data_IF_045820419314
#
_entry.id   IF_045820419314
#
_cell.length_a   1.000
_cell.length_b   1.000
_cell.length_c   1.000
_cell.angle_alpha   90.00
_cell.angle_beta   90.00
_cell.angle_gamma   90.00
#
_symmetry.space_group_name_H-M   'P 1'
#
loop_
_entity.id
_entity.type
_entity.pdbx_description
1 polymer ?
#
# COMPACT_ATOMS: atom_id res chain seq x y z
N UNK A 1 -44.88 16.38 22.95
CA UNK A 1 -44.11 15.26 22.22
C UNK A 1 -42.74 15.83 21.85
N UNK A 2 -41.62 16.11 23.40
CA UNK A 2 -40.59 16.66 22.08
C UNK A 2 -39.58 15.51 21.53
N UNK A 3 -39.29 16.36 20.71
CA UNK A 3 -38.50 15.91 19.27
C UNK A 3 -37.29 15.61 20.38
N UNK A 4 -36.73 14.19 20.25
CA UNK A 4 -35.42 13.90 20.36
C UNK A 4 -34.68 13.99 19.41
N UNK A 5 -33.24 14.33 19.46
CA UNK A 5 -32.30 15.31 18.47
C UNK A 5 -31.42 13.59 18.85
N UNK A 6 -31.49 13.08 17.74
CA UNK A 6 -30.43 11.54 17.92
C UNK A 6 -29.04 12.43 18.31
N UNK A 7 -28.07 11.60 19.13
CA UNK A 7 -27.17 12.37 19.34
C UNK A 7 -26.01 11.44 18.35
N UNK A 8 -24.67 12.23 17.91
CA UNK A 8 -23.88 11.45 17.12
C UNK A 8 -23.16 10.47 17.49
N UNK A 9 -22.79 9.04 17.12
CA UNK A 9 -22.61 7.80 16.95
C UNK A 9 -20.90 8.42 17.84
N UNK A 10 -21.01 8.15 18.83
CA UNK A 10 -19.67 8.38 19.93
C UNK A 10 -18.77 6.83 19.46
N UNK A 11 -17.33 7.73 18.65
CA UNK A 11 -16.54 6.35 18.90
C UNK A 11 -15.73 6.13 19.87
N UNK A 12 -15.39 5.23 20.41
CA UNK A 12 -14.93 4.56 21.66
C UNK A 12 -13.79 3.20 21.10
N UNK A 13 -12.47 3.53 21.53
CA UNK A 13 -11.50 2.76 21.20
C UNK A 13 -11.57 1.45 22.34
N UNK A 14 -12.27 0.76 22.48
CA UNK A 14 -12.23 -0.98 23.06
C UNK A 14 -10.73 -1.43 23.65
N UNK A 15 -9.81 -1.20 22.68
CA UNK A 15 -8.39 -1.62 22.74
C UNK A 15 -7.74 -2.30 21.70
N UNK A 16 -6.55 -2.75 21.85
CA UNK A 16 -5.69 -2.94 20.20
C UNK A 16 -4.69 -4.27 20.45
N UNK A 17 -4.49 -4.83 19.35
CA UNK A 17 -4.09 -6.43 19.61
C UNK A 17 -2.43 -6.09 18.23
N UNK A 18 -1.73 -7.22 18.37
CA UNK A 18 -0.66 -7.68 17.38
C UNK A 18 -1.29 -8.45 16.58
N UNK A 19 -1.30 -8.45 15.21
CA UNK A 19 -1.62 -9.50 14.71
C UNK A 19 -0.23 -10.04 13.99
N UNK A 20 0.20 -11.21 14.31
CA UNK A 20 1.15 -11.83 13.63
C UNK A 20 1.22 -12.05 12.52
N UNK A 21 1.69 -11.68 11.00
CA UNK A 21 1.41 -12.14 9.92
C UNK A 21 2.51 -13.58 9.46
N UNK A 22 3.33 -13.47 10.32
CA UNK A 22 4.95 -14.85 10.43
C UNK A 22 4.93 -14.86 11.33
N UNK A 23 5.31 -16.24 11.04
CA UNK A 23 5.79 -17.03 12.82
C UNK A 23 7.62 -16.38 12.92
N UNK A 24 7.58 -16.71 13.60
CA UNK A 24 9.44 -16.40 14.34
C UNK A 24 10.42 -16.80 13.37
N UNK A 25 10.08 -17.48 12.36
CA UNK A 25 10.90 -18.15 11.42
C UNK A 25 10.94 -17.47 9.95
N UNK A 26 9.92 -16.41 10.30
CA UNK A 26 9.45 -15.55 9.02
C UNK A 26 8.47 -16.33 8.02
N UNK A 27 7.77 -17.38 8.19
CA UNK A 27 6.62 -18.10 7.24
C UNK A 27 5.54 -17.42 7.38
N UNK A 28 4.87 -17.26 6.52
CA UNK A 28 3.26 -16.29 6.59
C UNK A 28 2.58 -17.63 7.20
N UNK A 29 1.81 -16.88 7.86
CA UNK A 29 0.83 -17.65 8.44
C UNK A 29 -0.39 -17.48 7.96
N UNK A 30 -1.03 -18.74 7.28
CA UNK A 30 -1.77 -18.77 6.59
C UNK A 30 -3.35 -19.59 6.77
N UNK A 31 -4.15 -19.14 6.53
CA UNK A 31 -5.64 -19.78 6.84
C UNK A 31 -5.57 -20.22 8.46
N UNK A 32 -5.49 -19.21 9.51
CA UNK A 32 -5.53 -19.10 10.81
C UNK A 32 -6.57 -18.53 11.34
N UNK A 33 -7.20 -19.04 12.05
CA UNK A 33 -8.46 -18.53 13.05
C UNK A 33 -7.75 -18.25 14.28
N UNK A 34 -7.52 -17.00 15.19
CA UNK A 34 -7.12 -16.73 16.81
C UNK A 34 -8.14 -16.14 17.10
N UNK A 35 -8.37 -16.62 18.55
CA UNK A 35 -8.76 -15.32 19.30
C UNK A 35 -7.87 -14.27 20.24
N UNK A 36 -7.81 -13.42 20.45
CA UNK A 36 -6.73 -12.18 20.79
C UNK A 36 -7.89 -11.77 21.83
N UNK A 37 -6.81 -11.47 22.92
CA UNK A 37 -7.46 -10.40 24.06
C UNK A 37 -6.89 -8.98 23.54
N UNK A 38 -8.21 -8.13 23.40
CA UNK A 38 -7.76 -6.58 23.03
C UNK A 38 -6.79 -6.19 24.36
N UNK A 39 -5.54 -5.51 24.09
CA UNK A 39 -5.05 -4.56 25.17
C UNK A 39 -5.49 -3.21 25.55
N UNK A 40 -5.78 -2.94 26.48
CA UNK A 40 -6.06 -1.24 26.96
C UNK A 40 -5.08 -0.15 26.22
N UNK A 41 -5.72 0.82 26.08
CA UNK A 41 -5.27 1.87 25.84
C UNK A 41 -4.31 1.82 24.60
N UNK A 42 -2.89 2.39 23.90
CA UNK A 42 -2.54 2.18 22.67
C UNK A 42 -0.96 1.70 22.59
N UNK A 43 -0.85 0.49 21.31
CA UNK A 43 0.28 0.20 21.07
C UNK A 43 1.80 0.42 21.33
N UNK A 44 1.45 2.04 21.88
CA UNK A 44 3.10 2.24 21.78
C UNK A 44 3.32 3.15 23.56
N UNK A 45 2.09 3.05 24.47
CA UNK A 45 2.14 2.75 25.74
C UNK A 45 3.39 1.62 26.48
N UNK A 46 4.31 1.72 26.41
CA UNK A 46 5.24 0.94 26.87
C UNK A 46 4.24 0.22 28.12
N UNK A 47 4.24 -1.34 28.55
CA UNK A 47 3.27 -1.82 29.12
C UNK A 47 3.69 -1.82 30.52
N UNK A 48 3.34 -0.40 31.09
CA UNK A 48 3.64 -0.07 32.61
C UNK A 48 3.26 -1.00 33.34
N UNK A 49 3.90 -2.13 33.97
CA UNK A 49 3.66 -3.09 34.41
C UNK A 49 2.29 -3.59 35.35
N UNK A 50 1.62 -3.51 34.63
CA UNK A 50 -0.34 -3.86 35.59
C UNK A 50 0.27 -5.55 36.14
N UNK A 51 0.66 -5.02 37.33
CA UNK A 51 0.68 -6.03 38.21
C UNK A 51 -0.34 -5.61 39.21
N UNK A 52 -1.13 -6.55 38.50
CA UNK A 52 -2.77 -6.92 39.47
C UNK A 52 -2.90 -6.30 40.94
N UNK A 53 -3.59 -5.14 40.93
CA UNK A 53 -3.35 -4.86 42.30
C UNK A 53 -4.45 -5.74 42.98
N UNK A 54 -4.25 -6.48 43.83
CA UNK A 54 -4.82 -7.04 44.78
C UNK A 54 -5.47 -6.52 45.61
N UNK A 55 -6.90 -6.27 45.21
CA UNK A 55 -7.97 -5.83 46.30
C UNK A 55 -8.64 -6.76 47.04
N UNK A 56 -8.33 -7.39 47.96
CA UNK A 56 -9.39 -7.98 48.89
C UNK A 56 -10.51 -7.37 49.03
N UNK A 57 -11.24 -8.31 48.34
CA UNK A 57 -12.68 -7.39 48.11
C UNK A 57 -13.89 -9.11 48.53
N UNK A 58 -14.77 -8.75 49.55
CA UNK A 58 -15.43 -9.50 49.78
C UNK A 58 -16.83 -10.57 48.79
N UNK A 59 -16.96 -11.70 48.85
CA UNK A 59 -18.19 -12.29 47.69
C UNK A 59 -18.84 -12.04 47.29
N UNK A 60 -18.91 -10.58 47.50
CA UNK A 60 -20.17 -9.84 46.18
C UNK A 60 -19.18 -9.35 45.22
N UNK A 61 -17.60 -9.01 45.75
CA UNK A 61 -16.59 -8.51 44.55
C UNK A 61 -16.55 -9.62 43.72
N UNK A 62 -16.24 -10.60 44.38
CA UNK A 62 -16.18 -11.70 43.25
C UNK A 62 -17.14 -11.88 42.11
N UNK A 63 -18.31 -11.83 41.58
CA UNK A 63 -19.32 -11.94 41.38
C UNK A 63 -19.00 -11.22 40.51
N UNK A 64 -19.10 -9.65 41.02
CA UNK A 64 -18.90 -8.74 40.45
C UNK A 64 -17.45 -8.53 39.23
N UNK A 65 -16.64 -9.37 39.43
CA UNK A 65 -15.57 -9.54 38.56
C UNK A 65 -14.93 -10.36 37.87
N UNK A 66 -16.35 -10.86 38.19
CA UNK A 66 -16.34 -12.94 37.24
C UNK A 66 -17.33 -12.09 36.25
N UNK A 67 -18.05 -10.57 36.08
CA UNK A 67 -18.86 -10.52 35.09
C UNK A 67 -18.15 -8.55 34.43
N UNK A 68 -17.15 -8.49 35.02
CA UNK A 68 -16.43 -7.50 34.72
C UNK A 68 -15.03 -7.64 33.95
N UNK A 69 -14.36 -8.73 34.20
CA UNK A 69 -12.82 -9.47 33.95
C UNK A 69 -13.28 -10.16 32.46
N UNK A 70 -14.23 -10.23 31.93
CA UNK A 70 -14.29 -10.36 30.20
C UNK A 70 -13.42 -8.74 29.75
N UNK A 71 -11.73 -9.01 29.49
CA UNK A 71 -11.08 -8.55 28.77
C UNK A 71 -11.78 -8.75 27.15
N UNK A 72 -12.21 -7.31 26.18
CA UNK A 72 -13.09 -7.83 25.31
C UNK A 72 -12.24 -8.99 23.83
N UNK A 73 -12.70 -9.91 23.36
CA UNK A 73 -11.75 -10.40 22.70
C UNK A 73 -12.62 -10.42 21.25
N UNK A 74 -11.20 -10.45 20.45
CA UNK A 74 -11.65 -10.52 18.77
C UNK A 74 -11.46 -11.92 18.41
N UNK A 75 -11.66 -12.76 17.62
CA UNK A 75 -11.35 -13.69 16.84
C UNK A 75 -11.27 -12.80 15.58
N UNK A 76 -9.87 -13.21 15.15
CA UNK A 76 -9.25 -12.84 13.63
C UNK A 76 -9.02 -14.18 13.02
N UNK A 77 -9.71 -14.08 12.12
CA UNK A 77 -9.23 -15.26 10.65
C UNK A 77 -8.30 -14.59 9.51
N UNK A 78 -6.95 -14.82 9.79
CA UNK A 78 -5.78 -15.12 8.47
C UNK A 78 -6.08 -15.72 7.50
N UNK A 79 -6.95 -15.42 6.05
CA UNK A 79 -6.74 -16.34 5.18
C UNK A 79 -6.53 -15.77 3.87
N UNK A 80 -6.27 -16.36 3.22
CA UNK A 80 -6.31 -15.57 1.68
C UNK A 80 -7.47 -15.77 0.96
N UNK A 81 -7.67 -14.98 0.05
CA UNK A 81 -9.13 -14.96 -0.21
C UNK A 81 -9.38 -15.62 -1.27
N UNK A 82 -10.71 -16.44 -1.41
CA UNK A 82 -10.77 -17.53 -2.20
C UNK A 82 -11.12 -16.51 -3.65
N UNK A 83 -10.84 -17.42 -5.53
CA UNK A 83 -11.50 -17.00 -5.84
C UNK A 83 -12.86 -15.69 -5.98
N UNK A 84 -13.55 -16.24 -5.28
CA UNK A 84 -14.70 -15.68 -5.45
C UNK A 84 -14.53 -14.69 -4.53
N UNK A 85 -14.12 -14.27 -3.64
CA UNK A 85 -13.83 -13.00 -2.55
C UNK A 85 -12.88 -12.17 -3.30
N UNK A 86 -11.87 -12.56 -4.39
CA UNK A 86 -10.94 -11.86 -5.63
C UNK A 86 -11.78 -11.41 -6.08
N UNK A 87 -12.61 -11.74 -6.73
CA UNK A 87 -13.99 -11.32 -7.69
C UNK A 87 -14.74 -10.18 -6.98
N UNK A 88 -15.00 -10.63 -5.93
CA UNK A 88 -15.56 -9.45 -4.79
C UNK A 88 -15.05 -8.28 -4.78
N UNK A 89 -13.61 -8.66 -3.97
CA UNK A 89 -12.69 -7.59 -4.11
C UNK A 89 -12.24 -6.60 -5.26
N UNK A 90 -12.93 -7.01 -6.53
CA UNK A 90 -12.96 -5.98 -7.81
C UNK A 90 -13.60 -5.46 -7.20
N UNK A 91 -14.90 -5.52 -7.38
CA UNK A 91 -16.06 -4.29 -7.05
C UNK A 91 -16.66 -3.61 -5.67
N UNK A 92 -15.29 -3.20 -4.66
CA UNK A 92 -15.41 -2.66 -3.69
C UNK A 92 -14.81 -1.14 -4.11
N UNK A 93 -14.80 -0.36 -3.07
CA UNK A 93 -14.67 1.15 -3.15
C UNK A 93 -12.89 0.80 -2.76
N UNK A 94 -12.22 1.57 -3.78
CA UNK A 94 -10.87 1.51 -3.36
C UNK A 94 -10.53 1.92 -2.07
N UNK A 95 -11.50 2.41 -1.13
CA UNK A 95 -11.28 2.69 0.05
C UNK A 95 -11.11 1.42 1.20
N UNK A 96 -11.41 0.55 0.31
CA UNK A 96 -11.88 -0.74 1.36
C UNK A 96 -10.80 -1.86 0.93
N UNK A 97 -10.50 -1.45 -0.53
CA UNK A 97 -9.22 -2.34 -1.26
C UNK A 97 -7.91 -2.11 -1.10
N UNK A 98 -7.80 -0.69 -0.59
CA UNK A 98 -6.63 0.36 -1.09
C UNK A 98 -5.29 -0.13 -0.68
N UNK A 99 -5.03 -1.28 -0.32
CA UNK A 99 -3.81 -2.11 -0.27
C UNK A 99 -3.53 -3.59 -0.89
N UNK A 100 -5.15 -4.25 -1.39
CA UNK A 100 -4.55 -5.84 -1.84
C UNK A 100 -4.34 -5.75 -3.20
N UNK A 101 -4.85 -4.70 -3.92
CA UNK A 101 -5.22 -4.70 -5.79
C UNK A 101 -3.90 -3.78 -6.04
N UNK A 102 -2.92 -2.84 -4.85
CA UNK A 102 -1.63 -2.34 -5.08
C UNK A 102 -0.75 -3.14 -4.60
N UNK A 103 -0.72 -4.02 -3.71
CA UNK A 103 0.40 -5.10 -3.16
C UNK A 103 1.22 -5.71 -3.99
N UNK A 104 0.69 -6.13 -5.41
CA UNK A 104 1.86 -6.57 -6.49
C UNK A 104 2.94 -5.75 -6.91
N UNK A 105 2.31 -4.48 -7.46
CA UNK A 105 3.54 -2.89 -7.47
C UNK A 105 3.74 -2.47 -6.43
N UNK A 106 3.59 -2.92 -5.03
CA UNK A 106 4.54 -2.60 -3.94
C UNK A 106 5.36 -3.41 -3.92
N UNK A 107 5.09 -4.71 -3.81
CA UNK A 107 6.13 -5.91 -3.89
C UNK A 107 7.07 -5.85 -4.93
N UNK A 108 6.70 -5.37 -6.30
CA UNK A 108 7.74 -5.16 -7.26
C UNK A 108 8.90 -3.72 -7.28
N UNK A 109 7.90 -2.72 -6.43
CA UNK A 109 8.59 -1.85 -6.22
C UNK A 109 9.29 -1.71 -5.19
N UNK A 110 9.24 -2.15 -3.82
CA UNK A 110 10.35 -3.11 -2.82
C UNK A 110 11.64 -3.64 -3.26
N UNK A 111 11.43 -4.69 -4.56
CA UNK A 111 12.53 -5.24 -4.56
C UNK A 111 13.41 -4.77 -5.86
N UNK A 112 13.22 -3.80 -6.51
CA UNK A 112 13.72 -3.12 -7.39
C UNK A 112 14.57 -1.93 -6.57
N UNK A 113 13.93 -1.53 -5.71
CA UNK A 113 14.67 -0.61 -4.04
C UNK A 113 15.07 -1.57 -3.88
N UNK A 114 15.08 -2.24 -3.49
CA UNK A 114 15.89 -3.46 -2.36
C UNK A 114 17.22 -3.56 -3.70
N UNK A 115 16.97 -4.26 -4.72
CA UNK A 115 18.26 -4.10 -5.77
C UNK A 115 18.88 -2.90 -6.33
N UNK A 116 18.57 -1.82 -6.45
CA UNK A 116 18.92 -0.48 -6.10
C UNK A 116 19.59 -0.19 -4.97
N UNK A 117 19.35 -0.62 -3.60
CA UNK A 117 19.80 -0.47 -2.81
C UNK A 117 21.27 -1.14 -2.24
N UNK A 118 20.72 -3.07 -2.38
CA UNK A 118 21.47 -3.92 -2.37
C UNK A 118 22.38 -4.50 -3.33
N UNK A 119 22.54 -4.35 -4.49
CA UNK A 119 22.60 -5.24 -5.66
C UNK A 119 23.46 -4.77 -5.91
N UNK A 120 24.40 -5.52 -6.80
CA UNK A 120 26.16 -5.05 -6.77
C UNK A 120 26.42 -4.34 -8.16
N UNK A 121 25.22 -3.69 -8.50
CA UNK A 121 24.65 -2.99 -10.00
C UNK A 121 25.35 -1.45 -9.56
N UNK A 122 25.56 -0.65 -8.67
CA UNK A 122 25.34 0.93 -8.09
C UNK A 122 26.82 0.99 -7.22
N UNK A 123 27.74 0.89 -7.86
CA UNK A 123 29.59 0.60 -6.94
C UNK A 123 29.28 1.81 -5.92
N UNK A 124 29.99 1.40 -5.22
CA UNK A 124 30.72 2.24 -4.02
C UNK A 124 29.20 2.52 -2.97
N UNK A 125 29.08 1.70 -2.42
CA UNK A 125 28.60 2.09 -0.75
C UNK A 125 29.39 2.56 0.02
N UNK A 126 29.61 4.31 -0.10
CA UNK A 126 30.83 5.16 0.59
C UNK A 126 29.66 5.91 2.13
N UNK A 127 30.21 5.59 2.73
CA UNK A 127 30.25 5.96 4.47
C UNK A 127 29.31 6.30 5.12
N UNK A 128 28.94 5.35 6.48
CA UNK A 128 28.24 5.43 7.39
C UNK A 128 27.60 7.15 7.69
N UNK A 129 27.06 7.86 7.83
CA UNK A 129 26.52 9.32 8.60
C UNK A 129 26.01 9.96 8.14
N UNK A 130 25.90 9.99 6.74
CA UNK A 130 24.73 11.42 6.22
C UNK A 130 23.74 10.73 5.23
N UNK A 131 22.38 11.11 5.19
CA UNK A 131 21.26 10.96 4.65
C UNK A 131 21.49 9.90 3.44
N UNK A 132 20.99 8.52 3.39
CA UNK A 132 21.89 8.14 1.66
C UNK A 132 21.17 8.35 0.06
N UNK A 133 21.59 9.02 -0.45
CA UNK A 133 20.84 9.22 -1.46
C UNK A 133 21.49 8.62 -2.12
N UNK A 134 20.61 7.55 -3.15
CA UNK A 134 20.91 6.25 -4.27
C UNK A 134 20.60 7.76 -5.08
N UNK A 135 22.17 7.62 -5.93
CA UNK A 135 21.75 7.80 -7.58
C UNK A 135 21.84 7.16 -8.42
N UNK A 136 21.26 8.03 -9.68
CA UNK A 136 20.92 6.82 -10.94
C UNK A 136 19.96 5.57 -10.73
N UNK A 137 18.95 5.81 -9.94
CA UNK A 137 18.30 5.15 -9.91
C UNK A 137 17.23 4.70 -10.99
N UNK A 138 16.05 3.68 -11.40
CA UNK A 138 15.58 3.19 -12.48
C UNK A 138 14.40 4.49 -11.83
N UNK A 139 14.04 5.47 -13.66
CA UNK A 139 12.92 5.95 -12.98
C UNK A 139 11.36 5.29 -12.24
N UNK A 140 11.58 4.02 -11.99
CA UNK A 140 10.22 3.14 -11.90
C UNK A 140 10.58 2.91 -10.19
N UNK A 141 11.39 3.24 -9.62
CA UNK A 141 11.73 3.61 -8.19
C UNK A 141 11.63 4.50 -7.85
N UNK A 142 12.36 5.54 -8.31
CA UNK A 142 12.29 7.19 -8.03
C UNK A 142 10.75 8.00 -7.95
N UNK A 143 10.41 7.29 -8.52
CA UNK A 143 9.13 7.85 -9.47
C UNK A 143 7.71 6.89 -8.20
N UNK A 144 7.78 5.69 -8.41
CA UNK A 144 6.40 5.33 -7.70
C UNK A 144 6.21 5.59 -6.46
N UNK A 145 6.74 5.92 -6.06
CA UNK A 145 5.96 6.96 -4.63
C UNK A 145 4.98 7.82 -4.83
N UNK A 146 4.79 8.44 -5.82
CA UNK A 146 4.41 9.73 -6.49
C UNK A 146 3.58 8.84 -7.56
N UNK A 147 3.35 7.95 -7.72
CA UNK A 147 2.20 7.34 -8.11
C UNK A 147 1.42 6.43 -7.65
N UNK A 148 2.21 5.80 -6.53
CA UNK A 148 0.94 5.14 -5.38
C UNK A 148 0.60 5.94 -5.07
N UNK A 149 0.62 7.24 -4.23
CA UNK A 149 0.05 8.39 -3.28
C UNK A 149 -0.85 9.02 -5.02
N UNK A 150 -1.34 8.70 -5.62
CA UNK A 150 -1.95 9.33 -6.83
C UNK A 150 -3.16 8.12 -7.44
N UNK A 151 -3.73 8.00 -7.20
CA UNK A 151 -5.12 6.76 -7.06
C UNK A 151 -5.69 6.65 -8.45
N UNK A 152 -5.86 7.39 -9.47
CA UNK A 152 -5.62 7.57 -11.02
C UNK A 152 -4.86 6.84 -12.00
N UNK A 153 -3.31 7.38 -11.62
CA UNK A 153 -2.21 6.69 -11.94
C UNK A 153 -1.65 5.08 -11.64
N UNK A 154 -2.22 4.98 -10.13
CA UNK A 154 -1.83 3.43 -9.89
C UNK A 154 -3.44 2.84 -10.69
N UNK A 155 -4.40 3.15 -11.05
CA UNK A 155 -5.41 2.27 -11.99
C UNK A 155 -5.31 2.13 -13.27
N UNK A 156 -3.79 3.52 -13.57
CA UNK A 156 -3.78 3.35 -15.18
C UNK A 156 -3.04 2.12 -14.76
N UNK A 157 -1.69 2.20 -14.14
CA UNK A 157 -0.74 1.04 -14.05
C UNK A 157 -1.46 -0.08 -13.94
N UNK A 158 -2.87 -0.38 -13.08
CA UNK A 158 -2.92 -1.77 -12.88
C UNK A 158 -4.19 -2.61 -14.13
N UNK A 159 -4.38 -1.40 -15.56
CA UNK A 159 -5.39 -1.89 -16.39
C UNK A 159 -3.92 -2.08 -17.22
N UNK A 160 -3.24 -1.25 -17.64
CA UNK A 160 -2.45 -1.04 -18.30
C UNK A 160 -1.09 -2.27 -18.43
N UNK A 161 -0.86 -2.51 -16.99
CA UNK A 161 0.17 -3.93 -16.36
C UNK A 161 -0.68 -5.32 -16.53
N UNK A 162 -2.20 -5.38 -16.57
CA UNK A 162 -2.79 -6.57 -16.76
C UNK A 162 -2.65 -6.97 -17.83
N UNK A 163 -3.38 -5.75 -18.92
CA UNK A 163 -2.95 -5.85 -20.24
C UNK A 163 -1.86 -6.39 -20.93
N UNK A 164 -0.57 -6.28 -20.04
CA UNK A 164 0.72 -6.40 -20.94
C UNK A 164 0.91 -7.88 -20.12
N UNK A 165 0.78 -8.01 -18.88
CA UNK A 165 0.48 -9.58 -18.63
C UNK A 165 -0.08 -10.61 -19.47
N UNK A 166 -1.29 -10.27 -19.92
CA UNK A 166 -2.08 -10.98 -20.64
C UNK A 166 -1.24 -11.26 -21.93
N UNK A 167 -0.09 -10.66 -22.70
CA UNK A 167 0.88 -10.11 -23.48
C UNK A 167 1.90 -11.91 -23.42
N UNK A 168 2.57 -12.05 -22.22
CA UNK A 168 3.17 -12.46 -21.86
C UNK A 168 3.21 -13.79 -22.12
N UNK A 169 4.37 -14.95 -22.44
CA UNK A 169 4.35 -16.07 -22.46
C UNK A 169 3.94 -16.58 -20.66
N UNK A 170 3.19 -17.97 -20.49
CA UNK A 170 3.55 -18.54 -19.24
C UNK A 170 4.63 -19.15 -18.95
N UNK A 171 5.79 -19.18 -19.64
CA UNK A 171 7.46 -19.10 -18.81
C UNK A 171 7.46 -17.60 -18.38
N UNK A 172 7.57 -17.01 -18.91
CA UNK A 172 8.20 -15.48 -18.70
C UNK A 172 7.18 -15.11 -17.14
N UNK A 173 5.96 -14.98 -16.95
CA UNK A 173 5.04 -14.75 -16.07
C UNK A 173 5.94 -15.47 -14.35
N UNK A 174 6.53 -16.59 -14.78
CA UNK A 174 7.26 -17.39 -13.55
C UNK A 174 8.58 -16.75 -13.39
N UNK A 175 9.04 -16.47 -14.68
CA UNK A 175 10.73 -16.30 -14.39
C UNK A 175 10.54 -14.63 -13.75
N UNK A 176 11.19 -14.22 -12.65
CA UNK A 176 10.43 -12.96 -11.44
C UNK A 176 11.59 -11.97 -12.74
N UNK A 177 13.28 -12.43 -13.19
CA UNK A 177 13.81 -11.48 -13.62
C UNK A 177 13.19 -10.77 -14.87
N UNK A 178 12.84 -11.62 -15.90
CA UNK A 178 11.76 -11.39 -16.40
C UNK A 178 10.91 -10.61 -16.49
N UNK A 179 9.85 -10.76 -15.09
CA UNK A 179 8.58 -9.87 -15.20
C UNK A 179 9.51 -8.63 -14.49
N UNK A 180 10.38 -8.35 -13.75
CA UNK A 180 10.64 -7.22 -13.63
C UNK A 180 11.38 -6.39 -14.12
N UNK A 181 11.80 -6.25 -15.07
CA UNK A 181 12.48 -5.79 -16.32
C UNK A 181 11.05 -5.46 -17.20
N UNK A 182 10.54 -6.35 -17.56
CA UNK A 182 9.17 -6.23 -18.43
C UNK A 182 8.83 -4.84 -17.43
N UNK A 183 8.43 -5.06 -16.40
CA UNK A 183 7.66 -4.19 -15.33
C UNK A 183 8.50 -2.68 -15.33
N UNK A 184 9.83 -2.18 -15.36
CA UNK A 184 10.02 -1.53 -15.23
C UNK A 184 10.44 -0.55 -16.78
N UNK A 185 10.10 -1.23 -17.76
CA UNK A 185 10.02 -1.09 -19.37
C UNK A 185 8.55 -0.33 -19.44
N UNK A 186 7.52 -1.23 -18.82
CA UNK A 186 6.34 -0.98 -19.26
C UNK A 186 5.90 0.39 -18.54
N UNK A 187 6.51 0.47 -17.02
CA UNK A 187 6.24 1.84 -15.94
C UNK A 187 6.73 2.64 -17.01
N UNK A 188 8.39 2.75 -17.75
CA UNK A 188 8.52 4.15 -18.18
C UNK A 188 8.43 4.27 -19.68
N UNK A 189 7.66 3.08 -20.06
CA UNK A 189 7.28 3.49 -21.48
C UNK A 189 5.37 4.30 -21.47
N UNK A 190 4.74 3.54 -20.13
CA UNK A 190 3.29 3.52 -20.23
C UNK A 190 3.32 4.89 -18.94
N UNK A 191 3.56 4.93 -17.58
CA UNK A 191 3.25 5.18 -16.97
C UNK A 191 3.97 6.68 -16.59
N UNK A 192 4.76 6.52 -16.83
CA UNK A 192 6.18 7.76 -16.63
C UNK A 192 5.53 8.90 -17.43
N UNK A 193 5.15 8.80 -18.52
CA UNK A 193 4.49 10.07 -19.74
C UNK A 193 3.49 10.66 -18.71
N UNK A 194 2.32 9.67 -18.70
CA UNK A 194 1.49 10.19 -17.84
C UNK A 194 2.08 10.99 -16.79
N UNK A 195 2.68 10.43 -15.46
CA UNK A 195 3.09 11.39 -14.37
C UNK A 195 4.00 12.35 -14.27
N UNK A 196 4.41 12.65 -15.60
CA UNK A 196 5.10 13.62 -16.03
C UNK A 196 3.98 14.86 -16.50
N UNK A 197 3.01 14.63 -16.32
CA UNK A 197 1.64 15.39 -16.96
C UNK A 197 1.62 16.45 -15.75
N UNK A 198 1.36 17.80 -16.49
CA UNK A 198 1.31 18.86 -15.61
C UNK A 198 -0.30 18.87 -15.25
N UNK A 199 -0.56 19.51 -14.08
CA UNK A 199 -2.19 19.32 -13.40
C UNK A 199 -3.46 18.32 -14.18
N UNK A 200 -2.92 17.14 -14.52
CA UNK A 200 -3.80 16.12 -15.19
C UNK A 200 -4.03 15.63 -13.84
N UNK A 201 -3.30 15.24 -12.61
CA UNK A 201 -4.20 14.10 -11.50
C UNK A 201 -4.25 14.88 -10.66
N UNK A 202 -4.50 14.71 -9.45
CA UNK A 202 -5.10 15.15 -7.86
C UNK A 202 -4.13 14.20 -7.19
N UNK A 203 -3.10 14.88 -6.67
CA UNK A 203 -1.89 14.33 -5.82
C UNK A 203 -2.77 14.03 -4.47
N UNK A 204 -3.00 12.74 -3.72
CA UNK A 204 -3.35 12.27 -2.28
C UNK A 204 -4.64 11.42 -2.65
N UNK A 205 -5.45 11.49 -1.69
CA UNK A 205 -6.65 10.52 -1.49
C UNK A 205 -7.46 11.51 -2.24
N UNK A 206 -8.36 11.15 -3.10
CA UNK A 206 -9.00 11.41 -4.22
C UNK A 206 -10.39 10.48 -3.63
N UNK A 207 -11.34 11.22 -3.22
CA UNK A 207 -12.66 11.00 -3.14
C UNK A 207 -13.86 10.06 -4.10
N UNK A 208 -14.43 8.78 -4.34
CA UNK A 208 -14.31 8.48 -4.84
C UNK A 208 -15.32 8.95 -6.54
N UNK A 209 -16.19 9.63 -6.30
CA UNK A 209 -16.94 10.76 -7.30
C UNK A 209 -16.27 10.96 -7.79
N UNK A 210 -15.20 12.04 -7.38
CA UNK A 210 -14.13 12.50 -8.28
C UNK A 210 -13.42 11.47 -8.97
N UNK A 211 -12.70 10.66 -8.72
CA UNK A 211 -12.20 9.20 -9.32
C UNK A 211 -12.91 8.72 -10.69
N UNK A 212 -14.03 8.28 -9.90
CA UNK A 212 -15.08 8.01 -11.14
C UNK A 212 -14.96 8.67 -12.37
N UNK A 213 -15.37 9.83 -11.97
CA UNK A 213 -15.44 11.42 -12.75
C UNK A 213 -14.14 11.22 -13.90
N UNK A 214 -12.63 10.92 -13.07
CA UNK A 214 -11.97 11.40 -13.96
C UNK A 214 -11.13 10.25 -14.69
N UNK A 215 -11.46 8.71 -13.90
CA UNK A 215 -11.02 7.81 -14.59
C UNK A 215 -11.16 7.00 -16.03
N UNK A 216 -12.51 7.17 -16.35
CA UNK A 216 -12.45 7.46 -18.03
C UNK A 216 -11.09 7.78 -18.86
N UNK A 217 -11.45 9.42 -18.91
CA UNK A 217 -10.14 10.27 -19.10
C UNK A 217 -8.64 9.74 -19.06
N UNK A 218 -8.49 8.93 -17.41
CA UNK A 218 -6.95 8.26 -17.28
C UNK A 218 -6.83 7.20 -18.65
N UNK A 219 -7.89 6.71 -18.28
CA UNK A 219 -7.56 5.31 -19.18
C UNK A 219 -7.70 5.80 -20.39
N UNK A 220 -8.10 6.99 -21.01
CA UNK A 220 -7.73 7.38 -22.31
C UNK A 220 -6.40 7.55 -22.72
N UNK A 221 -6.04 8.71 -21.85
CA UNK A 221 -4.52 9.05 -22.23
C UNK A 221 -4.00 7.87 -21.68
N UNK A 222 -3.87 6.93 -20.89
CA UNK A 222 -3.10 5.43 -20.99
C UNK A 222 -3.25 4.87 -22.00
N UNK A 223 -4.01 4.44 -23.15
CA UNK A 223 -4.21 4.08 -24.02
C UNK A 223 -3.04 4.70 -25.17
N UNK A 224 -3.66 6.40 -25.17
CA UNK A 224 -2.37 6.63 -25.93
C UNK A 224 -1.26 6.71 -25.91
N UNK A 225 -0.54 6.85 -24.38
CA UNK A 225 1.16 6.51 -24.03
C UNK A 225 1.28 5.18 -24.43
N UNK A 226 0.61 3.99 -24.67
CA UNK A 226 0.49 2.66 -24.79
C UNK A 226 1.27 2.79 -25.92
N UNK A 227 0.14 3.81 -26.99
CA UNK A 227 0.28 2.99 -28.47
C UNK A 227 1.68 3.97 -28.77
N UNK A 228 1.90 5.19 -28.14
CA UNK A 228 2.97 5.84 -28.82
C UNK A 228 3.44 6.88 -27.82
N UNK A 229 4.78 6.59 -27.04
CA UNK A 229 4.97 7.61 -25.54
C UNK A 229 5.69 8.98 -26.03
N UNK A 230 6.39 8.97 -27.75
CA UNK A 230 7.49 10.07 -27.73
C UNK A 230 6.52 10.73 -28.55
N UNK A 231 5.07 10.30 -29.00
CA UNK A 231 4.36 11.46 -29.61
C UNK A 231 3.62 11.97 -28.75
N UNK A 232 3.21 11.23 -27.87
CA UNK A 232 2.17 11.77 -26.65
C UNK A 232 3.14 13.15 -25.73
N UNK A 233 4.19 12.74 -25.80
CA UNK A 233 5.31 14.25 -25.39
C UNK A 233 5.28 15.05 -26.33
N UNK A 234 5.52 15.16 -27.85
CA UNK A 234 5.50 16.04 -28.41
C UNK A 234 3.91 16.28 -29.29
N UNK A 235 2.86 15.93 -28.28
CA UNK A 235 1.46 16.91 -28.55
C UNK A 235 1.53 17.87 -27.99
N UNK A 236 1.08 19.40 -29.00
CA UNK A 236 1.11 20.51 -28.53
C UNK A 236 -0.44 20.38 -27.45
N UNK A 237 -1.26 19.39 -27.05
CA UNK A 237 -2.22 19.43 -26.45
C UNK A 237 -1.75 19.00 -24.62
N UNK A 238 -0.84 18.63 -24.48
CA UNK A 238 -0.24 18.28 -22.95
C UNK A 238 0.51 19.10 -22.89
N UNK A 239 0.49 19.48 -21.47
CA UNK A 239 1.90 19.86 -20.80
C UNK A 239 2.65 19.07 -20.36
N UNK A 240 4.07 19.30 -20.24
CA UNK A 240 4.66 18.42 -19.69
C UNK A 240 5.36 19.04 -18.28
N UNK A 241 5.96 18.04 -17.20
CA UNK A 241 7.01 18.34 -16.34
C UNK A 241 7.90 18.43 -16.98
N UNK A 242 9.34 19.43 -16.82
CA UNK A 242 10.55 19.01 -16.85
C UNK A 242 11.34 18.11 -16.44
N UNK A 243 12.08 17.20 -17.16
CA UNK A 243 13.04 16.14 -16.31
C UNK A 243 13.90 16.77 -15.23
N UNK A 244 13.66 16.70 -14.01
CA UNK A 244 14.43 16.82 -12.34
C UNK A 244 15.63 15.76 -12.33
N UNK A 245 16.81 15.76 -11.61
CA UNK A 245 17.32 15.03 -10.80
C UNK A 245 16.36 14.49 -9.70
N UNK A 246 15.35 14.84 -9.25
CA UNK A 246 14.45 13.70 -8.45
C UNK A 246 14.38 12.43 -8.86
N UNK A 247 14.11 12.42 -10.41
CA UNK A 247 13.19 11.18 -11.15
C UNK A 247 14.45 10.47 -11.09
N UNK A 248 15.75 10.16 -10.82
CA UNK A 248 16.44 9.34 -10.68
C UNK A 248 17.42 9.22 -9.81
N UNK A 249 16.88 10.18 -8.36
CA UNK A 249 17.62 9.72 -7.40
C UNK A 249 16.04 9.63 -5.90
N UNK A 250 16.18 8.38 -5.09
CA UNK A 250 15.79 7.94 -4.36
C UNK A 250 16.51 8.27 -3.05
N UNK A 251 15.58 9.44 -2.03
CA UNK A 251 16.04 9.75 -0.86
C UNK A 251 15.99 8.83 0.17
N UNK A 252 16.53 7.62 0.09
CA UNK A 252 16.53 6.34 1.29
C UNK A 252 16.95 7.35 2.92
N UNK A 253 16.22 7.66 3.96
CA UNK A 253 17.04 7.87 4.96
C UNK A 253 17.18 6.60 6.13
N UNK A 254 17.91 6.34 6.21
CA UNK A 254 18.05 4.75 7.22
C UNK A 254 18.46 5.94 8.57
N UNK A 255 17.55 5.87 9.37
CA UNK A 255 18.22 6.32 10.47
C UNK A 255 18.52 5.09 11.23
N UNK A 256 19.83 5.01 11.69
CA UNK A 256 20.76 4.39 12.64
C UNK A 256 20.39 4.52 14.00
#
# INVERSE_FOLDING_TARGET
PTNQVDAPPVELSVGWIILPLFTENGVVINNKTSDYQLQPGTPYEQAANTEDSKREGTFLSKVQNILSNRSPQVSIRVAQPSREQQNMMEVLPDILIGLSGYLPFMSMHWELAAEALFGTAFGTVKQPGSGFLLRDVPPVVAMFPTVADTPLLVEALRVSWNDRLQELSTSSKKDFDVLRKTYSEHFTKVIYPLACLMDAFPKGTTGSKEFETKAPKTLELMKLTQSDPLKFFSSEQYKFRPFTASECTCPIRIDS
#
